data_IF_125733994030
#
_entry.id   IF_125733994030
#
_cell.length_a   1.000
_cell.length_b   1.000
_cell.length_c   1.000
_cell.angle_alpha   90.00
_cell.angle_beta   90.00
_cell.angle_gamma   90.00
#
_symmetry.space_group_name_H-M   'P 1'
#
loop_
_entity.id
_entity.type
_entity.pdbx_description
1 polymer ?
#
# COMPACT_ATOMS: atom_id res chain seq x y z
N UNK A 1 23.36 -8.59 34.77
CA UNK A 1 23.84 -8.33 33.18
C UNK A 1 22.10 -7.89 32.43
N UNK A 2 21.92 -7.06 32.27
CA UNK A 2 20.95 -6.33 31.20
C UNK A 2 20.85 -7.23 30.20
N UNK A 3 20.05 -8.26 29.79
CA UNK A 3 19.51 -8.91 28.39
C UNK A 3 19.20 -7.58 27.67
N UNK A 4 20.56 -7.50 26.25
CA UNK A 4 20.59 -6.79 25.38
C UNK A 4 19.49 -6.63 24.48
N UNK A 5 18.54 -6.32 24.65
CA UNK A 5 16.65 -6.35 24.01
C UNK A 5 17.49 -6.48 22.76
N UNK A 6 17.08 -7.24 22.64
CA UNK A 6 17.50 -8.02 21.21
C UNK A 6 16.80 -7.09 20.19
N UNK A 7 17.31 -6.37 18.63
CA UNK A 7 16.59 -5.29 17.90
C UNK A 7 15.47 -6.16 17.53
N UNK A 8 13.76 -5.67 17.22
CA UNK A 8 13.05 -5.99 16.34
C UNK A 8 13.08 -5.42 15.01
N UNK A 9 12.61 -6.00 14.38
CA UNK A 9 11.75 -5.80 13.08
C UNK A 9 10.46 -5.37 13.05
N UNK A 10 10.03 -4.23 13.16
CA UNK A 10 8.31 -4.27 13.38
C UNK A 10 8.19 -4.16 11.78
N UNK A 11 6.63 -4.73 11.71
CA UNK A 11 5.91 -4.61 9.83
C UNK A 11 4.48 -4.40 10.09
N UNK A 12 4.31 -3.31 9.35
CA UNK A 12 2.61 -3.35 9.37
C UNK A 12 2.33 -3.04 7.28
N UNK A 13 1.29 -3.05 6.95
CA UNK A 13 0.77 -2.80 5.90
C UNK A 13 -0.36 -1.52 6.42
N UNK A 14 -0.22 -0.93 5.77
CA UNK A 14 -0.75 0.38 5.50
C UNK A 14 -1.77 1.10 3.94
N UNK A 15 -1.86 2.46 4.31
CA UNK A 15 -2.44 2.82 3.45
C UNK A 15 -1.84 4.17 3.33
N UNK A 16 -1.14 4.50 1.87
CA UNK A 16 -0.76 5.88 1.59
C UNK A 16 -1.72 6.66 0.35
N UNK A 17 -1.12 8.57 1.23
CA UNK A 17 -2.08 8.77 0.31
C UNK A 17 -1.41 9.61 -0.52
N UNK A 18 -1.18 9.40 -1.99
CA UNK A 18 -0.37 10.81 -3.21
C UNK A 18 -0.83 10.74 -3.91
N UNK A 19 -0.66 11.85 -4.63
CA UNK A 19 -1.20 12.83 -5.85
C UNK A 19 -1.28 11.65 -6.88
N UNK A 20 -1.90 11.52 -8.26
CA UNK A 20 -2.12 11.27 -9.10
C UNK A 20 -0.90 10.91 -9.94
N UNK A 21 -0.03 11.55 -10.49
CA UNK A 21 1.23 11.46 -11.02
C UNK A 21 2.47 10.46 -10.10
N UNK A 22 2.62 11.12 -8.79
CA UNK A 22 2.99 9.73 -7.97
C UNK A 22 2.57 8.57 -7.99
N UNK A 23 1.34 8.16 -8.18
CA UNK A 23 0.67 6.89 -8.48
C UNK A 23 0.88 6.40 -9.64
N UNK A 24 0.54 7.33 -10.51
CA UNK A 24 1.79 6.86 -12.36
C UNK A 24 3.19 6.34 -12.16
N UNK A 25 3.85 7.54 -11.20
CA UNK A 25 5.26 6.68 -10.81
C UNK A 25 5.53 5.26 -10.18
N UNK A 26 4.07 4.78 -9.94
CA UNK A 26 4.66 3.52 -9.08
C UNK A 26 3.58 2.57 -9.92
N UNK A 27 3.01 2.57 -10.50
CA UNK A 27 1.95 2.02 -11.58
C UNK A 27 1.74 2.63 -12.55
N UNK A 28 1.76 1.51 -13.96
CA UNK A 28 1.36 2.35 -15.19
C UNK A 28 -0.10 3.29 -14.90
N UNK A 29 0.39 4.33 -15.95
CA UNK A 29 -0.96 5.42 -15.90
C UNK A 29 -2.14 4.16 -16.12
N UNK A 30 -1.98 3.54 -16.71
CA UNK A 30 -3.41 2.74 -17.82
C UNK A 30 -4.09 1.72 -16.26
N UNK A 31 -3.14 1.27 -15.43
CA UNK A 31 -3.48 0.65 -14.76
C UNK A 31 -3.90 1.47 -13.31
N UNK A 32 -3.42 3.08 -13.37
CA UNK A 32 -4.21 3.82 -12.47
C UNK A 32 -5.35 4.13 -12.66
N UNK A 33 -6.04 4.14 -14.70
CA UNK A 33 -6.82 4.69 -14.85
C UNK A 33 -8.00 3.66 -14.78
N UNK A 34 -7.49 2.24 -14.84
CA UNK A 34 -8.44 1.14 -15.15
C UNK A 34 -8.97 1.51 -13.33
N UNK A 35 -8.38 0.89 -12.41
CA UNK A 35 -8.20 1.70 -10.88
C UNK A 35 -9.37 2.38 -10.79
N UNK A 36 -9.28 3.74 -11.26
CA UNK A 36 -9.88 4.77 -11.27
C UNK A 36 -11.54 4.78 -11.77
N UNK A 37 -11.79 3.97 -13.08
CA UNK A 37 -12.73 3.60 -13.69
C UNK A 37 -13.72 2.52 -13.01
N UNK A 38 -13.15 1.94 -12.32
CA UNK A 38 -13.74 0.60 -12.09
C UNK A 38 -14.12 0.96 -10.70
N UNK A 39 -13.50 1.80 -9.72
CA UNK A 39 -13.41 2.07 -8.30
C UNK A 39 -13.90 3.26 -7.94
N UNK A 40 -13.38 4.45 -8.89
CA UNK A 40 -14.05 5.80 -8.41
C UNK A 40 -14.96 6.20 -8.94
N UNK A 41 -15.17 6.49 -10.48
CA UNK A 41 -15.70 6.70 -11.31
C UNK A 41 -17.26 6.42 -11.49
N UNK A 42 -17.55 5.03 -10.57
CA UNK A 42 -18.89 4.62 -10.37
C UNK A 42 -19.71 5.42 -9.33
N UNK A 43 -19.01 5.86 -8.42
CA UNK A 43 -19.82 6.55 -7.31
C UNK A 43 -19.39 8.38 -7.55
N UNK A 44 -18.78 8.57 -8.30
CA UNK A 44 -19.37 10.44 -8.86
C UNK A 44 -20.68 10.55 -8.97
N UNK A 45 -21.05 11.17 -8.45
CA UNK A 45 -22.24 12.31 -8.49
C UNK A 45 -22.92 12.59 -9.93
N UNK A 46 -23.86 12.02 -10.73
CA UNK A 46 -24.22 12.70 -11.57
C UNK A 46 -24.56 14.12 -11.97
N UNK A 47 -24.70 14.66 -10.74
CA UNK A 47 -24.60 16.27 -10.63
C UNK A 47 -23.44 16.73 -11.32
N UNK A 48 -22.25 16.22 -10.41
CA UNK A 48 -21.24 16.08 -11.04
C UNK A 48 -20.67 16.32 -11.90
N UNK A 49 -20.63 14.74 -12.62
CA UNK A 49 -20.54 14.15 -14.19
C UNK A 49 -20.84 15.95 -14.67
N UNK A 50 -22.31 16.15 -14.94
CA UNK A 50 -23.11 17.29 -15.90
C UNK A 50 -22.26 18.41 -15.50
N UNK A 51 -21.46 18.92 -14.47
CA UNK A 51 -21.40 20.17 -14.16
C UNK A 51 -19.74 19.98 -14.67
N UNK A 52 -19.16 18.64 -14.62
CA UNK A 52 -17.70 18.62 -15.43
C UNK A 52 -18.24 18.97 -16.92
N UNK A 53 -18.92 18.84 -17.77
CA UNK A 53 -19.22 18.88 -19.12
C UNK A 53 -19.90 20.57 -19.24
N UNK A 54 -20.41 21.05 -18.20
CA UNK A 54 -21.29 22.41 -18.37
C UNK A 54 -21.97 22.54 -18.46
N UNK A 55 -23.37 21.60 -18.27
CA UNK A 55 -24.13 21.52 -18.23
C UNK A 55 -25.49 21.34 -16.68
N UNK A 56 -26.83 21.37 -16.38
CA UNK A 56 -27.06 21.41 -15.43
C UNK A 56 -27.61 19.28 -15.65
N UNK A 57 -27.98 19.11 -14.31
CA UNK A 57 -28.02 17.47 -14.33
C UNK A 57 -29.77 17.19 -15.54
N UNK A 58 -30.84 18.03 -15.24
CA UNK A 58 -31.52 18.10 -16.63
C UNK A 58 -31.76 18.72 -17.54
N UNK A 59 -30.68 19.41 -18.15
CA UNK A 59 -29.95 19.04 -19.74
C UNK A 59 -28.84 18.12 -20.01
N UNK A 60 -28.15 17.59 -19.08
CA UNK A 60 -27.65 16.14 -19.62
C UNK A 60 -28.69 14.73 -19.50
N UNK A 61 -29.80 14.84 -18.24
CA UNK A 61 -30.58 13.86 -18.90
C UNK A 61 -31.68 14.15 -20.08
N UNK A 62 -31.88 15.24 -20.58
CA UNK A 62 -32.68 15.95 -21.89
C UNK A 62 -31.55 15.58 -23.03
N UNK A 63 -30.40 15.75 -22.91
CA UNK A 63 -29.71 15.82 -24.10
C UNK A 63 -28.94 14.47 -24.27
N UNK A 64 -28.29 13.85 -22.91
CA UNK A 64 -27.59 12.55 -23.21
C UNK A 64 -26.31 13.23 -22.58
N UNK A 65 -25.75 12.30 -21.63
CA UNK A 65 -24.53 12.71 -20.64
C UNK A 65 -23.51 12.43 -22.19
N UNK A 66 -22.73 13.03 -22.54
CA UNK A 66 -21.75 12.70 -23.35
C UNK A 66 -19.86 13.45 -22.34
N UNK A 67 -19.23 12.14 -22.20
CA UNK A 67 -17.90 12.70 -21.53
C UNK A 67 -16.87 12.64 -22.75
N UNK A 68 -16.13 13.80 -23.10
CA UNK A 68 -15.12 13.58 -23.94
C UNK A 68 -13.96 13.16 -22.65
N UNK A 69 -12.81 12.43 -23.53
CA UNK A 69 -11.35 12.37 -23.03
C UNK A 69 -10.91 13.50 -22.16
N UNK A 70 -11.18 14.61 -22.86
CA UNK A 70 -10.19 15.52 -21.91
C UNK A 70 -10.98 16.06 -20.63
N UNK A 71 -12.46 15.97 -20.71
CA UNK A 71 -13.52 16.10 -19.15
C UNK A 71 -13.24 14.71 -18.69
N UNK A 72 -12.73 13.84 -19.26
CA UNK A 72 -12.91 12.74 -18.10
C UNK A 72 -11.80 12.62 -17.60
N UNK A 73 -10.52 13.38 -18.04
CA UNK A 73 -9.46 13.52 -17.71
C UNK A 73 -9.26 14.48 -16.20
N UNK A 74 -9.87 15.31 -16.44
CA UNK A 74 -10.41 16.87 -15.28
C UNK A 74 -11.14 15.82 -14.15
N UNK A 75 -11.89 14.47 -14.56
CA UNK A 75 -12.17 14.14 -13.10
C UNK A 75 -11.41 13.06 -12.48
N UNK A 76 -10.04 12.89 -13.09
CA UNK A 76 -9.38 11.52 -12.80
C UNK A 76 -9.01 12.27 -11.12
N UNK A 77 -9.31 11.68 -10.19
CA UNK A 77 -8.96 12.22 -8.46
C UNK A 77 -7.31 12.59 -8.37
N UNK A 78 -7.81 13.85 -7.53
CA UNK A 78 -6.29 15.08 -7.27
C UNK A 78 -5.38 13.61 -6.37
N UNK A 79 -6.18 12.38 -5.52
CA UNK A 79 -5.20 11.88 -4.80
C UNK A 79 -6.05 10.34 -5.20
N UNK A 80 -4.68 9.75 -5.02
CA UNK A 80 -4.81 8.35 -5.34
C UNK A 80 -4.38 7.45 -4.09
N UNK A 81 -5.28 6.66 -3.60
CA UNK A 81 -4.90 5.24 -2.47
C UNK A 81 -3.81 4.78 -2.68
N UNK A 82 -2.92 4.03 -2.17
CA UNK A 82 -1.81 3.07 -2.55
C UNK A 82 -1.84 2.12 -0.99
N UNK A 83 -1.67 0.80 -1.19
CA UNK A 83 -1.58 -0.09 -0.20
C UNK A 83 0.09 0.20 -0.41
N UNK A 84 0.69 -0.03 1.03
CA UNK A 84 2.43 0.08 1.06
C UNK A 84 2.10 -0.77 2.50
N UNK A 85 3.64 -2.05 2.04
CA UNK A 85 4.01 -2.48 3.26
C UNK A 85 5.04 -1.87 3.55
N UNK A 86 5.55 -2.08 4.99
CA UNK A 86 6.38 -1.20 6.07
C UNK A 86 7.35 -2.45 6.94
N UNK A 87 8.26 -1.86 6.98
CA UNK A 87 9.30 -2.88 7.55
C UNK A 87 9.91 -2.08 7.76
N UNK A 88 10.54 -1.67 9.48
CA UNK A 88 11.60 -0.82 10.38
C UNK A 88 12.35 -1.57 11.42
N UNK A 89 13.49 -1.03 11.83
CA UNK A 89 14.69 -1.50 13.10
C UNK A 89 15.25 -0.53 12.64
N UNK A 90 15.54 0.48 14.19
CA UNK A 90 17.18 1.54 14.19
C UNK A 90 16.67 2.31 13.14
N UNK A 91 17.47 2.87 12.22
CA UNK A 91 17.65 3.82 11.31
C UNK A 91 17.30 3.50 9.96
N UNK A 92 16.81 2.16 10.13
CA UNK A 92 16.11 1.62 8.55
C UNK A 92 14.53 1.25 8.40
N UNK A 93 14.15 2.32 7.40
CA UNK A 93 13.19 1.97 7.14
C UNK A 93 12.46 2.03 5.97
N UNK A 94 12.08 0.74 5.80
CA UNK A 94 11.79 0.40 3.99
C UNK A 94 10.06 0.41 4.18
N UNK A 95 10.12 0.84 3.00
CA UNK A 95 8.64 0.96 2.20
C UNK A 95 8.78 -0.11 0.74
N UNK A 96 7.58 -0.57 0.66
CA UNK A 96 7.26 -1.09 -0.64
C UNK A 96 5.86 -0.93 -0.91
N UNK A 97 5.42 -0.35 -2.04
CA UNK A 97 4.43 0.30 -2.46
C UNK A 97 3.87 -1.72 -3.28
N UNK A 98 2.86 -1.58 -3.04
CA UNK A 98 1.95 -3.45 -3.08
C UNK A 98 0.84 -2.91 -3.93
N UNK A 99 0.20 -1.85 -3.92
CA UNK A 99 -1.18 -2.01 -4.73
C UNK A 99 -1.76 -0.71 -5.15
N UNK A 100 -2.53 -0.83 -5.89
CA UNK A 100 -3.95 0.32 -5.88
C UNK A 100 -5.06 -0.65 -4.93
N UNK A 101 -5.55 0.50 -4.34
CA UNK A 101 -6.84 -0.42 -2.96
C UNK A 101 -7.93 -0.93 -4.24
N UNK A 102 -8.45 -2.14 -4.31
CA UNK A 102 -9.32 -3.07 -4.64
C UNK A 102 -10.94 -3.05 -3.82
N UNK A 103 -12.05 -2.50 -4.09
CA UNK A 103 -13.04 -2.53 -2.91
C UNK A 103 -12.89 -3.89 -2.14
N UNK A 104 -12.64 -4.45 -2.44
CA UNK A 104 -12.42 -5.91 -2.16
C UNK A 104 -10.95 -5.84 -0.74
N UNK A 105 -10.25 -5.19 -0.17
CA UNK A 105 -8.84 -5.57 0.70
C UNK A 105 -8.43 -6.95 1.31
N UNK A 106 -7.99 -7.44 0.51
CA UNK A 106 -7.09 -8.80 1.27
C UNK A 106 -5.91 -8.12 1.98
N UNK A 107 -6.56 -7.73 3.09
CA UNK A 107 -5.66 -6.65 4.13
C UNK A 107 -4.65 -8.14 4.99
N UNK A 108 -5.01 -9.30 5.10
CA UNK A 108 -3.49 -10.24 5.50
C UNK A 108 -2.92 -10.59 4.32
N UNK A 109 -2.79 -10.50 3.45
CA UNK A 109 -2.16 -10.62 2.24
C UNK A 109 -0.96 -9.56 2.35
N UNK A 110 -1.32 -8.38 2.64
CA UNK A 110 -1.26 -6.68 2.54
C UNK A 110 0.06 -7.10 3.65
N UNK A 111 -0.17 -7.86 4.70
CA UNK A 111 0.64 -8.14 5.83
C UNK A 111 1.05 -9.15 5.85
N UNK A 112 0.84 -10.01 4.65
CA UNK A 112 2.39 -11.12 4.57
C UNK A 112 3.32 -10.63 4.08
N UNK A 113 2.87 -9.34 2.44
CA UNK A 113 4.02 -8.84 2.07
C UNK A 113 5.05 -7.72 2.98
N UNK A 114 4.32 -7.01 3.72
CA UNK A 114 5.24 -6.32 5.31
C UNK A 114 6.00 -7.07 6.12
N UNK A 115 5.63 -8.51 6.15
CA UNK A 115 6.59 -9.78 6.75
C UNK A 115 7.59 -10.05 5.82
N UNK A 116 7.22 -10.47 4.56
CA UNK A 116 8.58 -10.55 3.58
C UNK A 116 9.57 -9.39 3.58
N UNK A 117 9.38 -8.14 3.78
CA UNK A 117 9.85 -7.03 3.54
C UNK A 117 10.72 -6.84 4.59
N UNK A 118 10.40 -7.35 6.01
CA UNK A 118 10.87 -7.68 7.16
C UNK A 118 12.04 -8.59 6.95
N UNK A 119 11.80 -9.78 6.30
CA UNK A 119 12.45 -10.81 6.23
C UNK A 119 13.59 -9.71 5.35
N UNK A 120 13.05 -9.66 4.34
CA UNK A 120 14.09 -8.95 3.48
C UNK A 120 15.36 -7.96 4.34
N UNK A 121 14.75 -7.19 4.83
CA UNK A 121 15.63 -5.90 6.11
C UNK A 121 16.72 -7.43 6.66
N UNK A 122 16.20 -7.77 7.08
CA UNK A 122 16.79 -8.75 8.16
C UNK A 122 18.01 -9.37 7.64
N UNK A 123 17.62 -9.96 6.36
CA UNK A 123 18.98 -10.63 5.24
C UNK A 123 19.84 -9.58 5.09
N UNK A 124 19.38 -8.54 4.83
CA UNK A 124 20.12 -7.36 4.21
C UNK A 124 21.29 -6.73 5.58
N UNK A 125 20.66 -6.70 6.79
CA UNK A 125 21.16 -6.57 7.87
C UNK A 125 22.10 -7.71 8.59
N UNK A 126 22.35 -8.71 8.06
CA UNK A 126 22.70 -10.27 8.45
C UNK A 126 22.62 -10.16 9.94
N UNK A 127 21.64 -9.94 10.58
CA UNK A 127 21.10 -10.23 12.19
C UNK A 127 19.75 -11.17 12.37
N UNK A 128 20.39 -11.57 13.29
CA UNK A 128 19.34 -12.34 13.70
C UNK A 128 17.84 -11.71 14.32
N UNK A 129 17.24 -10.19 13.67
CA UNK A 129 16.21 -9.66 14.31
C UNK A 129 14.76 -10.32 14.42
N UNK A 130 14.13 -10.41 15.26
CA UNK A 130 12.58 -11.34 15.50
C UNK A 130 12.24 -10.31 14.70
N UNK A 131 11.25 -10.77 14.12
CA UNK A 131 9.99 -9.99 13.39
C UNK A 131 8.40 -10.09 13.72
N UNK A 132 8.03 -8.65 13.93
CA UNK A 132 6.71 -8.98 14.82
C UNK A 132 5.85 -7.86 13.84
N UNK A 133 4.13 -8.39 13.69
CA UNK A 133 3.13 -7.46 12.80
C UNK A 133 1.95 -8.01 13.71
N UNK A 134 1.50 -6.96 13.27
CA UNK A 134 -0.32 -6.73 14.00
C UNK A 134 -1.41 -7.96 14.04
N UNK A 135 -1.13 -8.40 12.61
CA UNK A 135 -1.78 -9.56 11.64
C UNK A 135 -1.52 -10.56 12.20
N UNK A 136 -2.22 -11.60 12.65
CA UNK A 136 -2.30 -12.79 13.70
C UNK A 136 -2.31 -14.13 12.44
N UNK A 137 -3.21 -13.63 11.66
CA UNK A 137 -3.43 -14.38 10.40
C UNK A 137 -2.37 -14.68 9.36
N UNK A 138 -1.60 -12.97 8.96
CA UNK A 138 -0.72 -12.71 8.00
C UNK A 138 0.86 -13.43 9.20
N UNK A 139 1.07 -13.69 10.75
CA UNK A 139 2.15 -14.32 11.18
C UNK A 139 1.85 -15.92 11.05
N UNK A 140 0.91 -16.12 11.79
CA UNK A 140 0.51 -17.79 11.48
C UNK A 140 0.83 -18.38 9.98
N UNK A 141 0.44 -17.68 8.75
CA UNK A 141 0.39 -18.07 7.43
C UNK A 141 1.83 -18.00 6.97
N UNK A 142 2.96 -17.38 7.47
CA UNK A 142 3.84 -17.06 7.25
C UNK A 142 5.24 -17.62 8.11
N UNK A 143 4.16 -18.15 8.98
CA UNK A 143 5.38 -19.07 9.97
C UNK A 143 6.23 -19.89 9.76
N UNK A 144 4.92 -21.40 8.68
CA UNK A 144 5.61 -22.08 8.18
C UNK A 144 6.98 -21.93 6.99
N UNK A 145 6.78 -20.95 6.61
CA UNK A 145 8.06 -20.18 5.78
C UNK A 145 9.48 -19.60 6.39
N UNK A 146 8.82 -18.98 7.20
CA UNK A 146 9.97 -17.99 8.07
C UNK A 146 10.11 -18.00 9.68
N UNK A 147 11.10 -18.59 10.10
CA UNK A 147 11.73 -18.65 11.60
C UNK A 147 11.42 -17.13 12.03
N UNK A 148 11.12 -16.93 13.45
CA UNK A 148 11.56 -15.87 14.43
C UNK A 148 10.43 -14.80 14.33
N UNK A 149 9.14 -15.05 13.49
CA UNK A 149 8.15 -14.02 13.13
C UNK A 149 7.32 -14.29 14.77
N UNK A 150 6.50 -13.29 14.98
CA UNK A 150 5.40 -13.00 15.45
C UNK A 150 4.60 -12.30 15.99
N UNK A 151 3.25 -12.80 16.09
CA UNK A 151 2.37 -11.66 16.79
C UNK A 151 2.49 -10.34 17.82
N UNK A 152 2.46 -9.71 17.76
CA UNK A 152 2.20 -8.41 18.64
C UNK A 152 0.86 -7.37 18.18
N UNK A 153 0.69 -7.14 19.68
CA UNK A 153 0.04 -5.44 19.50
C UNK A 153 0.39 -4.93 18.35
N UNK A 154 -0.80 -3.80 17.87
CA UNK A 154 -0.20 -2.68 17.24
C UNK A 154 0.13 -1.61 17.98
N UNK A 155 0.05 -1.11 19.06
CA UNK A 155 1.15 -0.41 19.97
C UNK A 155 2.17 -1.10 19.62
N UNK A 156 2.78 -2.28 19.87
CA UNK A 156 4.40 -2.60 19.88
C UNK A 156 4.72 -2.66 18.35
N UNK A 157 4.33 -2.35 17.07
CA UNK A 157 4.05 -2.05 15.82
C UNK A 157 4.31 -1.13 15.55
N UNK A 158 4.09 0.18 16.35
CA UNK A 158 3.58 1.76 16.30
C UNK A 158 4.26 2.27 15.26
N UNK A 159 5.89 1.62 14.97
CA UNK A 159 6.95 2.46 14.60
C UNK A 159 6.83 2.15 12.96
N UNK A 160 6.51 1.11 12.41
CA UNK A 160 6.10 0.63 11.02
C UNK A 160 4.87 1.47 10.60
N UNK A 161 3.74 1.02 11.89
CA UNK A 161 2.40 1.45 11.82
C UNK A 161 2.40 3.39 11.07
N UNK A 162 3.58 4.01 11.86
CA UNK A 162 3.08 5.65 11.53
C UNK A 162 4.79 5.56 10.76
N UNK A 163 4.97 4.75 9.67
CA UNK A 163 5.88 4.40 8.79
C UNK A 163 5.12 5.37 7.34
N UNK A 164 5.27 7.00 6.99
CA UNK A 164 5.41 7.00 5.77
C UNK A 164 6.16 6.90 4.56
N UNK A 165 5.14 7.40 3.38
CA UNK A 165 6.64 7.67 2.18
C UNK A 165 7.59 8.13 2.00
N UNK A 166 7.28 9.64 2.83
CA UNK A 166 8.93 10.76 3.04
C UNK A 166 9.61 10.40 4.03
N UNK A 167 9.57 9.04 5.18
CA UNK A 167 10.62 8.40 5.72
C UNK A 167 11.35 7.56 5.87
N UNK A 168 10.73 6.96 4.35
CA UNK A 168 11.66 5.33 3.84
C UNK A 168 13.15 5.84 3.14
N UNK A 169 14.11 4.93 4.25
CA UNK A 169 15.64 5.29 3.92
C UNK A 169 15.51 4.50 2.59
N UNK A 170 14.76 3.18 2.33
CA UNK A 170 14.30 2.71 0.83
C UNK A 170 13.23 2.50 0.44
N UNK A 171 12.69 2.64 -0.65
CA UNK A 171 11.60 2.56 -1.13
C UNK A 171 11.75 1.63 -2.21
N UNK A 172 10.87 0.69 -2.72
CA UNK A 172 10.59 -0.27 -3.80
C UNK A 172 9.14 -0.31 -4.56
N UNK A 173 9.07 -0.47 -5.35
CA UNK A 173 8.33 -0.10 -6.24
C UNK A 173 7.65 -1.93 -6.96
N UNK A 174 6.52 -2.43 -6.68
CA UNK A 174 6.90 -4.05 -7.32
C UNK A 174 7.11 -4.90 -6.39
N UNK A 175 6.43 -5.64 -6.26
CA UNK A 175 6.42 -7.36 -5.18
C UNK A 175 7.06 -8.02 -6.02
N UNK A 176 7.42 -7.89 -7.34
CA UNK A 176 8.12 -9.38 -8.29
C UNK A 176 9.55 -9.11 -7.63
N UNK A 177 9.95 -7.73 -6.99
CA UNK A 177 11.63 -8.08 -6.41
C UNK A 177 11.48 -8.16 -5.03
N UNK A 178 10.68 -8.88 -4.15
CA UNK A 178 11.22 -9.50 -2.72
C UNK A 178 11.06 -10.63 -2.23
N UNK A 179 11.34 -11.67 -3.51
CA UNK A 179 11.14 -12.93 -3.26
C UNK A 179 12.52 -13.10 -2.62
N UNK A 180 12.53 -13.29 -1.26
CA UNK A 180 13.59 -13.82 -1.04
C UNK A 180 14.29 -15.35 -0.87
N UNK A 181 15.37 -15.13 -1.08
CA UNK A 181 15.66 -16.86 -1.47
C UNK A 181 14.87 -17.49 -0.43
N UNK A 182 14.21 -18.78 -1.01
CA UNK A 182 14.07 -20.25 0.32
C UNK A 182 15.36 -20.10 1.26
N UNK A 183 14.79 -20.18 2.16
CA UNK A 183 16.11 -20.54 3.32
C UNK A 183 16.74 -21.76 3.14
N UNK A 184 18.04 -22.19 2.95
CA UNK A 184 18.74 -23.37 3.30
C UNK A 184 19.24 -23.78 4.57
#
# INVERSE_FOLDING_TARGET
MAVSAQAIIQTDAGWDHVSYEQACGFFSEQAVHAWWERCVYPDIPFVDLAAAVGQTPEEAENNGLCIDAATARSLYPKTVDIVTARACVGEHRWIAVVALPYPAPNFTAHEQKAIQLGVALRHELAQPYRIINDNKDAVCAMQRRYSDISWRRRQQVREAHRLSLAQATRLWVDPVYFTPPPLS
#
